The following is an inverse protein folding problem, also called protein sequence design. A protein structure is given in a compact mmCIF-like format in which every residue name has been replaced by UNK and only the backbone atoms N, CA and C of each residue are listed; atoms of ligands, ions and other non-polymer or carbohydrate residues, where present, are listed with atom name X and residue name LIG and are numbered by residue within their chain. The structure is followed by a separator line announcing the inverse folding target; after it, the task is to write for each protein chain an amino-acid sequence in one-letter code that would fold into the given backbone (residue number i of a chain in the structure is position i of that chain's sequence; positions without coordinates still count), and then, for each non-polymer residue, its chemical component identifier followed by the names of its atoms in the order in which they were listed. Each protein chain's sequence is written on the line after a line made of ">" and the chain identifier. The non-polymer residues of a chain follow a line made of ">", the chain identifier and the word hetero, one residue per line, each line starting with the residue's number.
data_IF_340367122605
#
_entry.id   IF_340367122605
#
_cell.length_a   1.000
_cell.length_b   1.000
_cell.length_c   1.000
_cell.angle_alpha   90.00
_cell.angle_beta   90.00
_cell.angle_gamma   90.00
#
_symmetry.space_group_name_H-M   'P 1'
#
loop_
_entity.id
_entity.type
_entity.pdbx_description
1 polymer ?
#
# COMPACT_ATOMS: atom_id res chain seq x y z
N UNK A 1 8.85 4.60 1.27
CA UNK A 1 7.92 4.43 1.71
C UNK A 1 6.80 5.01 1.43
N UNK A 2 5.55 5.21 0.71
CA UNK A 2 4.88 6.06 -0.01
C UNK A 2 4.11 6.12 1.40
N UNK A 3 3.67 8.00 1.63
CA UNK A 3 2.94 8.25 2.63
C UNK A 3 2.53 9.58 2.22
N UNK A 4 0.91 10.14 2.73
CA UNK A 4 0.13 11.33 2.63
C UNK A 4 0.29 11.90 3.54
N UNK A 5 0.95 11.68 4.93
CA UNK A 5 0.62 11.87 6.22
C UNK A 5 2.25 12.35 6.15
N UNK A 6 2.28 13.63 6.43
CA UNK A 6 3.78 13.98 7.79
C UNK A 6 2.90 14.76 9.02
N UNK A 7 3.30 14.38 10.27
CA UNK A 7 2.94 15.12 10.93
C UNK A 7 3.51 16.84 11.32
N UNK A 8 4.66 17.07 10.68
CA UNK A 8 5.14 18.00 11.03
C UNK A 8 4.34 19.19 9.68
N UNK A 9 4.03 18.97 9.04
CA UNK A 9 3.02 19.57 8.09
C UNK A 9 1.55 19.37 8.51
N UNK A 10 1.57 18.55 9.02
CA UNK A 10 0.26 18.64 10.03
C UNK A 10 0.11 20.15 11.30
N UNK A 11 1.16 19.91 11.68
CA UNK A 11 1.46 20.53 12.83
C UNK A 11 1.34 22.35 12.24
N UNK A 12 2.41 22.43 11.39
CA UNK A 12 2.51 23.98 10.89
C UNK A 12 1.31 24.21 9.99
N UNK A 13 0.35 23.16 9.72
CA UNK A 13 -1.10 23.96 8.80
C UNK A 13 -1.86 25.09 9.84
N UNK A 14 -1.53 24.15 11.09
CA UNK A 14 -2.73 24.50 12.54
C UNK A 14 -1.91 25.93 13.27
N UNK A 15 -0.68 25.37 13.32
CA UNK A 15 0.11 27.11 14.14
C UNK A 15 0.37 27.92 12.94
N UNK A 16 0.97 28.06 11.84
CA UNK A 16 0.94 28.74 11.02
C UNK A 16 0.22 29.40 9.92
N UNK A 17 -1.21 28.93 9.49
CA UNK A 17 -2.19 29.38 9.00
C UNK A 17 -1.23 28.98 7.60
N UNK A 18 -2.30 27.89 7.16
CA UNK A 18 -1.92 27.85 5.50
C UNK A 18 -1.70 28.67 4.58
N UNK A 19 -2.37 29.78 4.47
CA UNK A 19 -2.42 30.89 3.87
C UNK A 19 -1.29 31.86 4.23
N UNK A 20 -0.27 31.88 4.68
CA UNK A 20 0.46 32.96 6.03
C UNK A 20 2.24 32.76 4.58
N UNK A 21 2.44 33.75 4.71
CA UNK A 21 3.67 33.75 3.92
C UNK A 21 4.99 32.69 4.79
N UNK A 22 4.28 32.75 6.13
CA UNK A 22 5.25 32.10 6.95
C UNK A 22 5.38 30.34 6.69
N UNK A 23 4.16 30.30 6.32
CA UNK A 23 4.00 28.81 5.54
C UNK A 23 4.29 28.48 4.46
N UNK A 24 4.61 29.08 3.72
CA UNK A 24 5.27 29.11 2.85
C UNK A 24 7.07 28.94 2.41
N UNK A 25 7.41 29.57 3.46
CA UNK A 25 8.62 29.46 3.64
C UNK A 25 9.26 28.34 4.30
N UNK A 26 8.66 28.17 6.16
CA UNK A 26 8.70 26.66 6.33
C UNK A 26 8.44 25.28 5.45
N UNK A 27 7.56 25.64 4.49
CA UNK A 27 7.13 24.64 3.70
C UNK A 27 8.05 24.34 2.76
N UNK A 28 8.96 24.86 1.93
CA UNK A 28 10.06 25.35 1.44
C UNK A 28 11.17 24.81 1.96
N UNK A 29 11.66 24.97 3.56
CA UNK A 29 12.42 24.22 3.72
C UNK A 29 12.64 23.30 4.48
N UNK A 30 11.03 22.51 4.84
CA UNK A 30 10.64 21.46 5.29
C UNK A 30 10.87 20.53 3.94
N UNK A 31 10.12 20.46 2.70
CA UNK A 31 9.73 20.13 1.46
C UNK A 31 11.35 18.51 1.43
N UNK A 32 12.73 19.03 1.78
CA UNK A 32 13.49 17.47 1.89
C UNK A 32 13.19 16.09 2.95
N UNK A 33 12.94 16.71 3.72
CA UNK A 33 12.39 15.54 4.92
C UNK A 33 10.84 15.38 5.33
N UNK A 34 10.36 16.09 3.99
CA UNK A 34 8.57 15.74 4.16
C UNK A 34 8.02 14.17 3.95
N UNK A 35 7.59 13.40 4.96
CA UNK A 35 7.49 12.46 4.73
C UNK A 35 5.96 12.00 3.63
N UNK A 36 5.12 12.87 3.61
CA UNK A 36 4.16 13.31 2.65
C UNK A 36 4.85 13.28 1.41
N UNK A 37 5.20 12.65 0.68
CA UNK A 37 5.66 12.07 -0.25
C UNK A 37 4.84 11.95 -2.16
N UNK A 38 3.80 11.67 -1.70
CA UNK A 38 2.26 11.08 -2.58
C UNK A 38 1.44 11.62 -2.93
N UNK A 39 0.95 12.48 -3.91
CA UNK A 39 -0.50 13.27 -3.79
C UNK A 39 -1.35 12.68 -4.22
N UNK A 40 -1.32 11.15 -4.79
CA UNK A 40 -3.15 10.33 -5.27
C UNK A 40 -4.00 9.91 -3.89
N UNK A 41 -5.10 9.31 -4.93
CA UNK A 41 -5.62 8.77 -3.90
C UNK A 41 -5.34 7.41 -2.91
N UNK A 42 -5.77 6.79 -2.08
CA UNK A 42 -5.32 5.86 -1.35
C UNK A 42 -5.32 4.80 -2.19
N UNK A 43 -6.01 4.12 -2.91
CA UNK A 43 -6.60 3.16 -3.62
C UNK A 43 -5.04 3.24 -5.04
N UNK A 44 -5.08 4.74 -4.82
CA UNK A 44 -3.69 4.38 -6.40
C UNK A 44 -2.03 4.41 -5.30
N UNK A 45 -2.28 4.69 -4.36
CA UNK A 45 -0.99 4.65 -3.31
C UNK A 45 -0.55 2.72 -3.21
N UNK A 46 -1.78 2.26 -3.03
CA UNK A 46 -1.91 0.44 -3.07
C UNK A 46 -1.05 -0.17 -4.28
N UNK A 47 -1.68 0.22 -5.39
CA UNK A 47 -1.18 -0.30 -6.91
C UNK A 47 0.16 0.12 -6.81
N UNK A 48 0.73 1.39 -6.49
CA UNK A 48 2.56 1.73 -6.37
C UNK A 48 3.17 0.82 -5.84
N UNK A 49 2.46 0.69 -4.11
CA UNK A 49 3.23 0.32 -3.27
C UNK A 49 3.43 -1.62 -3.67
N UNK A 50 2.37 -1.81 -4.58
CA UNK A 50 2.28 -3.38 -4.58
C UNK A 50 3.30 -3.52 -6.29
N UNK A 51 2.97 -2.35 -7.43
CA UNK A 51 4.79 -2.29 -8.19
C UNK A 51 5.69 -2.81 -7.38
N UNK A 52 6.15 -1.59 -6.29
CA UNK A 52 7.64 -1.39 -5.51
C UNK A 52 7.80 -2.69 -4.87
N UNK A 53 6.52 -3.22 -4.12
CA UNK A 53 7.15 -5.11 -3.81
C UNK A 53 7.35 -5.44 -4.60
N UNK A 54 6.68 -6.07 -5.64
CA UNK A 54 7.10 -6.75 -6.68
C UNK A 54 7.92 -6.24 -7.70
N UNK A 55 8.76 -5.82 -8.03
CA UNK A 55 9.62 -5.24 -8.75
C UNK A 55 11.41 -5.31 -7.44
N UNK A 56 11.29 -5.20 -6.83
CA UNK A 56 12.05 -5.34 -5.13
C UNK A 56 12.13 -6.86 -4.97
N UNK A 57 11.02 -8.05 -5.12
CA UNK A 57 10.82 -9.10 -4.94
C UNK A 57 12.05 -9.83 -5.88
N UNK A 58 12.03 -9.22 -7.28
CA UNK A 58 12.75 -10.22 -7.93
C UNK A 58 14.05 -9.35 -8.02
N UNK A 59 14.87 -7.75 -7.73
CA UNK A 59 15.93 -7.53 -7.93
C UNK A 59 16.47 -7.84 -6.83
N UNK A 60 15.88 -7.58 -5.49
CA UNK A 60 16.58 -7.85 -4.36
C UNK A 60 16.37 -8.88 -3.42
N UNK A 61 15.06 -9.98 -3.35
CA UNK A 61 14.83 -11.05 -2.70
C UNK A 61 15.37 -12.11 -3.22
N UNK A 62 15.43 -12.08 -4.59
CA UNK A 62 15.41 -13.23 -5.69
C UNK A 62 14.00 -14.50 -5.62
N UNK A 63 12.73 -13.45 -4.90
CA UNK A 63 11.82 -14.35 -4.80
C UNK A 63 10.22 -13.67 -5.60
N UNK A 64 9.15 -14.77 -5.58
CA UNK A 64 8.09 -14.48 -6.50
C UNK A 64 6.90 -14.65 -5.74
N UNK A 65 6.27 -13.39 -6.04
CA UNK A 65 4.68 -13.49 -5.52
C UNK A 65 3.94 -14.46 -6.29
N UNK A 66 3.00 -15.43 -5.88
CA UNK A 66 1.89 -15.70 -6.41
C UNK A 66 0.73 -15.67 -6.69
N UNK A 67 0.42 -14.86 -5.75
CA UNK A 67 -0.95 -14.08 -5.61
C UNK A 67 -1.38 -13.30 -4.90
N UNK A 68 -2.52 -12.15 -5.05
CA UNK A 68 -2.71 -10.81 -4.56
C UNK A 68 -3.72 -11.04 -3.74
N UNK A 69 -4.15 -10.17 -2.96
CA UNK A 69 -5.34 -10.51 -1.43
C UNK A 69 -5.69 -8.77 -1.83
N UNK A 70 -6.85 -8.72 -2.22
CA UNK A 70 -7.42 -7.50 -2.30
C UNK A 70 -9.24 -7.58 -2.12
N UNK A 71 -9.55 -6.19 -1.45
CA UNK A 71 -11.00 -6.27 -1.07
C UNK A 71 -11.61 -5.41 -2.38
N UNK A 72 -11.90 -6.62 -2.99
CA UNK A 72 -13.06 -6.25 -4.28
C UNK A 72 -12.33 -5.19 -5.12
N UNK A 73 -11.61 -4.88 -4.88
CA UNK A 73 -10.95 -3.68 -6.02
C UNK A 73 -9.91 -4.53 -7.01
N UNK A 74 -10.55 -4.59 -8.12
CA UNK A 74 -9.72 -5.37 -9.29
C UNK A 74 -8.23 -4.50 -9.63
N UNK A 75 -7.93 -3.50 -9.31
CA UNK A 75 -7.34 -2.69 -10.49
C UNK A 75 -5.91 -2.68 -10.02
N UNK A 76 -5.39 -3.12 -8.85
CA UNK A 76 -4.06 -3.37 -8.67
C UNK A 76 -3.32 -4.96 -8.79
N UNK A 77 -4.62 -5.77 -8.84
CA UNK A 77 -4.34 -6.96 -9.70
C UNK A 77 -4.39 -6.97 -11.32
N UNK A 78 -5.07 -6.26 -11.68
CA UNK A 78 -4.68 -5.75 -13.20
C UNK A 78 -3.67 -5.40 -13.95
N UNK A 79 -3.10 -3.96 -12.80
CA UNK A 79 -1.97 -3.15 -12.65
C UNK A 79 -0.95 -4.27 -12.77
N UNK A 80 -0.59 -5.21 -12.16
CA UNK A 80 0.49 -6.27 -12.27
C UNK A 80 0.84 -7.08 -12.91
N UNK A 81 -0.89 -7.70 -13.49
CA UNK A 81 -0.73 -8.38 -15.08
C UNK A 81 -0.16 -7.45 -15.87
N UNK A 82 -0.82 -6.38 -16.12
CA UNK A 82 0.17 -4.91 -17.14
C UNK A 82 1.75 -5.06 -16.75
N UNK A 83 1.98 -5.29 -15.55
CA UNK A 83 3.11 -4.77 -15.42
C UNK A 83 4.15 -5.82 -15.58
N UNK A 84 3.98 -7.16 -15.70
CA UNK A 84 4.47 -8.74 -16.31
C UNK A 84 5.98 -8.80 -15.89
N UNK A 85 5.94 -8.71 -14.49
CA UNK A 85 7.44 -8.32 -14.09
C UNK A 85 7.52 -9.94 -13.55
N UNK A 86 7.24 -11.54 -13.92
CA UNK A 86 7.81 -12.72 -13.50
C UNK A 86 7.93 -13.06 -15.08
N UNK A 87 7.60 -12.55 -16.33
CA UNK A 87 7.40 -13.42 -17.54
C UNK A 87 6.00 -14.35 -17.70
N UNK A 88 5.85 -14.53 -19.36
CA UNK A 88 4.16 -15.42 -19.42
C UNK A 88 4.41 -16.82 -18.82
N UNK A 89 5.57 -17.11 -18.39
CA UNK A 89 5.45 -18.64 -17.52
C UNK A 89 4.81 -18.45 -16.10
N UNK A 90 4.05 -17.34 -15.43
CA UNK A 90 3.82 -17.84 -14.17
C UNK A 90 2.76 -16.64 -14.23
N UNK A 91 1.44 -17.14 -13.96
CA UNK A 91 -0.13 -16.47 -13.35
C UNK A 91 0.12 -16.25 -12.15
N UNK A 92 -0.40 -14.62 -11.74
CA UNK A 92 -0.56 -13.95 -10.56
C UNK A 92 -2.21 -14.81 -10.49
N UNK A 93 -2.33 -14.99 -9.32
CA UNK A 93 -4.11 -15.02 -8.91
C UNK A 93 -4.64 -14.07 -7.97
N UNK A 94 -5.77 -13.61 -8.12
CA UNK A 94 -6.32 -12.93 -7.43
C UNK A 94 -6.76 -13.46 -6.30
N UNK A 95 -7.21 -13.22 -5.20
CA UNK A 95 -7.19 -13.41 -3.55
C UNK A 95 -8.25 -12.54 -3.26
N UNK A 96 -9.45 -12.83 -2.86
CA UNK A 96 -10.53 -11.63 -2.46
C UNK A 96 -10.55 -11.58 -0.56
N UNK A 97 -10.83 -10.80 -0.09
CA UNK A 97 -10.10 -10.54 1.37
C UNK A 97 -11.94 -10.50 1.68
N UNK A 98 -12.10 -11.65 2.79
CA UNK A 98 -13.39 -11.84 2.87
C UNK A 98 -13.42 -10.86 4.53
N UNK A 99 -13.90 -9.71 4.59
CA UNK A 99 -14.27 -9.44 5.76
C UNK A 99 -15.17 -7.83 5.68
N UNK A 100 -16.24 -8.19 6.32
CA UNK A 100 -17.01 -7.59 7.10
C UNK A 100 -18.33 -8.10 7.72
N UNK A 101 -17.94 -8.76 9.21
CA UNK A 101 -19.19 -9.33 9.83
C UNK A 101 -20.10 -8.11 9.97
N UNK A 102 -21.13 -8.02 9.60
CA UNK A 102 -22.44 -7.86 10.01
C UNK A 102 -23.07 -9.07 11.19
N UNK A 103 -22.68 -8.73 12.70
CA UNK A 103 -22.42 -9.81 13.53
C UNK A 103 -24.02 -10.67 13.23
N UNK A 104 -23.69 -11.79 13.12
CA UNK A 104 -24.50 -13.06 13.16
C UNK A 104 -24.87 -13.90 11.85
N UNK A 105 -23.28 -14.57 12.07
CA UNK A 105 -23.65 -15.96 11.67
C UNK A 105 -21.94 -16.85 11.79
N UNK A 106 -21.56 -17.73 12.80
CA UNK A 106 -21.09 -18.04 12.79
C UNK A 106 -20.15 -18.72 11.56
N UNK A 107 -18.79 -18.45 11.56
CA UNK A 107 -17.92 -19.22 10.70
C UNK A 107 -16.24 -18.70 11.37
N UNK A 108 -16.18 -20.24 11.48
CA UNK A 108 -14.79 -20.43 12.67
C UNK A 108 -13.45 -20.43 11.36
N UNK A 109 -12.82 -19.57 11.07
CA UNK A 109 -11.45 -19.63 10.82
C UNK A 109 -10.28 -18.98 12.02
N UNK A 110 -9.81 -19.47 12.72
CA UNK A 110 -9.28 -19.34 13.72
C UNK A 110 -7.53 -18.24 13.37
N UNK A 111 -7.09 -17.23 13.43
CA UNK A 111 -6.34 -16.65 14.18
C UNK A 111 -7.10 -14.76 14.00
N UNK A 112 -5.80 -14.43 15.43
CA UNK A 112 -6.77 -12.97 16.37
C UNK A 112 -6.80 -11.68 15.56
N UNK A 113 -6.77 -10.78 16.11
CA UNK A 113 -6.81 -9.34 16.43
C UNK A 113 -6.53 -8.27 15.63
N UNK A 114 -7.57 -7.40 15.24
CA UNK A 114 -7.90 -6.18 15.54
C UNK A 114 -7.06 -5.32 14.83
N UNK A 115 -7.75 -4.53 14.47
CA UNK A 115 -7.73 -3.38 13.18
C UNK A 115 -6.46 -3.55 11.79
N UNK A 116 -7.39 -3.50 11.05
CA UNK A 116 -6.96 -4.08 9.92
C UNK A 116 -6.30 -2.54 9.45
N UNK A 117 -4.92 -3.01 9.75
CA UNK A 117 -3.49 -2.41 9.10
C UNK A 117 -2.78 -2.96 7.87
N UNK A 118 -2.56 -2.25 6.90
CA UNK A 118 -1.99 -2.59 5.62
C UNK A 118 -1.04 -4.21 5.81
N UNK A 119 -1.26 -5.22 6.01
CA UNK A 119 0.05 -6.02 6.46
C UNK A 119 -0.18 -7.66 6.51
N UNK A 120 -1.34 -7.14 5.49
CA UNK A 120 -1.25 -9.32 4.93
C UNK A 120 -1.19 -9.23 3.25
N UNK A 121 -0.19 -8.84 2.63
CA UNK A 121 0.04 -9.60 1.75
C UNK A 121 1.27 -10.45 2.09
N UNK A 122 0.72 -12.05 2.46
CA UNK A 122 1.99 -12.93 2.87
C UNK A 122 1.43 -13.82 1.66
N UNK A 123 2.37 -14.20 0.81
CA UNK A 123 2.01 -14.97 -0.22
C UNK A 123 3.61 -15.95 -0.13
N UNK A 124 2.92 -17.12 -0.24
CA UNK A 124 3.36 -18.56 -0.54
C UNK A 124 4.46 -18.78 -1.18
N UNK A 125 5.81 -19.24 -0.08
CA UNK A 125 7.52 -19.19 -0.45
C UNK A 125 7.25 -20.63 -1.46
N UNK A 126 7.83 -20.20 -2.51
CA UNK A 126 8.83 -21.16 -2.98
C UNK A 126 10.39 -20.86 -3.18
N UNK A 127 11.34 -21.59 -3.10
CA UNK A 127 12.61 -21.46 -2.95
C UNK A 127 12.57 -22.78 -3.76
N UNK A 128 13.21 -22.09 -5.64
CA UNK A 128 13.99 -23.02 -6.28
C UNK A 128 15.11 -23.40 -5.71
#
# INVERSE_FOLDING_TARGET
>A
MLSKYCPECTIAKRDLRENCTDFSIWYKAHKPECSENYAGSSNAMEVIAAEILWKRSVENCGMRYMSVLSDGDSKTYQHLLELDVYDESMKISKEECLNHVDLGQDFAIKSKSGKVNVSQMVIEKRKD
#
